data_IF_297778712391
#
_entry.id   IF_297778712391
#
_cell.length_a   1.000
_cell.length_b   1.000
_cell.length_c   1.000
_cell.angle_alpha   90.00
_cell.angle_beta   90.00
_cell.angle_gamma   90.00
#
_symmetry.space_group_name_H-M   'P 1'
#
loop_
_entity.id
_entity.type
_entity.pdbx_description
1 polymer ?
#
# COMPACT_ATOMS: atom_id res chain seq x y z
N UNK A 1 -2.19 -5.48 20.93
CA UNK A 1 -1.81 -6.24 22.18
C UNK A 1 -0.54 -7.51 21.80
N UNK A 2 -1.10 -8.46 20.95
CA UNK A 2 -0.24 -9.44 20.49
C UNK A 2 1.67 -8.93 20.05
N UNK A 3 1.54 -7.54 19.55
CA UNK A 3 2.97 -7.32 19.25
C UNK A 3 3.56 -6.79 20.21
N UNK A 4 2.56 -6.17 21.18
CA UNK A 4 3.59 -5.58 22.16
C UNK A 4 3.54 -6.30 23.23
N UNK A 5 3.27 -7.60 23.28
CA UNK A 5 3.32 -9.00 24.36
C UNK A 5 4.50 -9.99 23.31
N UNK A 6 4.59 -9.45 22.08
CA UNK A 6 6.31 -10.09 21.24
C UNK A 6 7.73 -9.50 21.84
N UNK A 7 7.66 -8.31 21.37
CA UNK A 7 9.06 -7.33 21.70
C UNK A 7 8.54 -6.89 23.48
N UNK A 8 7.85 -6.90 24.24
CA UNK A 8 7.95 -6.28 25.07
C UNK A 8 9.05 -6.70 26.76
N UNK A 9 9.38 -7.90 26.71
CA UNK A 9 10.57 -7.87 27.26
C UNK A 9 11.51 -7.31 26.96
N UNK A 10 11.97 -7.10 25.66
CA UNK A 10 13.72 -6.44 24.99
C UNK A 10 13.14 -4.95 25.60
N UNK A 11 14.41 -3.95 26.43
CA UNK A 11 14.41 -2.58 26.32
C UNK A 11 13.89 -1.88 24.57
N UNK A 12 13.12 -1.15 25.40
CA UNK A 12 12.44 -0.65 24.28
C UNK A 12 11.24 -0.91 22.94
N UNK A 13 11.19 -2.18 23.48
CA UNK A 13 10.11 -3.35 22.82
C UNK A 13 8.98 -3.16 22.55
N UNK A 14 8.43 -2.07 23.43
CA UNK A 14 6.96 -1.06 22.91
C UNK A 14 6.82 -0.28 22.18
N UNK A 15 7.66 0.68 22.36
CA UNK A 15 8.15 1.15 20.90
C UNK A 15 8.93 0.61 19.31
N UNK A 16 9.35 0.10 19.63
CA UNK A 16 9.51 -1.18 18.71
C UNK A 16 8.60 -1.77 17.59
N UNK A 17 7.31 -2.26 18.57
CA UNK A 17 6.01 -2.85 18.00
C UNK A 17 5.34 -1.86 17.46
N UNK A 18 5.41 -0.37 18.14
CA UNK A 18 4.59 0.86 18.04
C UNK A 18 5.44 0.97 16.19
N UNK A 19 6.15 1.26 16.18
CA UNK A 19 7.16 1.25 15.27
C UNK A 19 6.90 0.28 13.87
N UNK A 20 6.54 -1.19 14.32
CA UNK A 20 6.38 -2.08 13.46
C UNK A 20 4.77 -2.04 12.97
N UNK A 21 3.85 -2.34 13.78
CA UNK A 21 2.60 -2.20 13.88
C UNK A 21 2.19 -0.65 12.40
N UNK A 22 3.00 0.05 12.73
CA UNK A 22 2.28 1.58 12.36
C UNK A 22 3.28 1.42 11.09
N UNK A 23 4.21 0.86 10.92
CA UNK A 23 4.68 0.49 9.71
C UNK A 23 3.92 -0.64 8.26
N UNK A 24 3.34 -1.50 9.30
CA UNK A 24 2.33 -2.33 8.66
C UNK A 24 1.07 -1.86 8.32
N UNK A 25 0.49 -0.72 8.96
CA UNK A 25 -0.78 0.21 8.82
C UNK A 25 -0.51 0.95 8.01
N UNK A 26 0.81 1.46 7.94
CA UNK A 26 1.44 2.97 6.88
C UNK A 26 0.76 2.42 5.48
N UNK A 27 1.39 0.78 5.66
CA UNK A 27 1.34 0.41 4.04
C UNK A 27 -0.33 0.26 3.72
N UNK A 28 -0.88 0.17 4.67
CA UNK A 28 -2.67 0.28 3.86
C UNK A 28 -3.24 1.50 4.01
N UNK A 29 -2.69 2.19 4.38
CA UNK A 29 -3.70 3.25 4.74
C UNK A 29 -3.14 4.69 3.97
N UNK A 30 -1.88 4.60 3.87
CA UNK A 30 -1.42 5.79 2.65
C UNK A 30 -1.49 7.24 3.78
N UNK A 31 -2.09 7.57 4.77
CA UNK A 31 -2.08 8.91 5.28
C UNK A 31 -0.85 8.91 6.96
N UNK A 32 -1.00 9.62 6.53
CA UNK A 32 0.26 10.32 8.36
C UNK A 32 -1.38 10.82 9.31
N UNK A 33 -1.89 11.72 8.72
CA UNK A 33 -2.82 12.23 9.66
C UNK A 33 -4.15 11.01 10.45
N UNK A 34 -4.23 10.07 9.53
CA UNK A 34 -5.16 8.62 10.28
C UNK A 34 -4.83 7.92 10.99
N UNK A 35 -3.65 6.96 10.87
CA UNK A 35 -2.64 6.28 11.28
C UNK A 35 -1.51 6.95 12.42
N UNK A 36 -1.47 8.51 12.91
CA UNK A 36 -0.94 9.30 14.20
C UNK A 36 -2.40 8.85 14.91
N UNK A 37 -3.60 9.64 14.65
CA UNK A 37 -4.76 10.10 15.21
C UNK A 37 -4.63 8.59 16.02
N UNK A 38 -4.89 7.16 15.23
CA UNK A 38 -5.33 5.79 16.01
C UNK A 38 -4.03 5.09 16.48
N UNK A 39 -2.82 5.29 16.42
CA UNK A 39 -1.70 5.14 16.92
C UNK A 39 -1.60 5.98 18.03
N UNK A 40 -1.83 7.45 18.15
CA UNK A 40 -1.79 8.10 19.60
C UNK A 40 -3.19 7.78 20.23
N UNK A 41 -4.38 7.49 19.83
CA UNK A 41 -5.12 6.93 20.87
C UNK A 41 -5.26 5.38 21.41
N UNK A 42 -4.61 4.56 21.00
CA UNK A 42 -4.21 3.08 21.00
C UNK A 42 -2.88 2.88 22.32
N UNK A 43 -1.67 3.35 21.16
CA UNK A 43 0.05 3.09 21.35
C UNK A 43 -0.29 4.33 22.52
N UNK A 44 -0.24 5.48 22.73
CA UNK A 44 0.10 6.61 23.39
C UNK A 44 -0.30 6.19 25.15
N UNK A 45 -1.46 5.77 25.37
CA UNK A 45 -1.82 5.72 26.87
C UNK A 45 -1.30 4.34 27.16
N UNK A 46 -0.78 3.06 26.40
CA UNK A 46 -0.21 1.72 26.61
C UNK A 46 1.18 1.69 27.02
N UNK A 47 1.98 2.88 25.80
CA UNK A 47 3.30 3.62 26.48
C UNK A 47 3.29 4.68 27.85
N UNK A 48 2.59 4.97 28.04
CA UNK A 48 1.95 5.88 29.12
C UNK A 48 2.26 4.92 30.25
N UNK A 49 1.33 4.15 30.41
CA UNK A 49 1.17 2.85 30.98
C UNK A 49 2.21 2.26 31.43
N UNK A 50 2.70 2.22 30.95
CA UNK A 50 4.38 1.78 30.64
C UNK A 50 5.19 2.85 31.01
N UNK A 51 5.35 3.83 31.68
CA UNK A 51 6.52 5.22 32.38
C UNK A 51 7.10 5.05 30.72
N UNK A 52 6.99 5.06 29.79
CA UNK A 52 8.05 5.44 28.94
C UNK A 52 7.43 7.13 28.90
N UNK A 53 8.68 7.81 28.74
CA UNK A 53 8.57 9.26 28.37
C UNK A 53 7.88 9.81 27.34
N UNK A 54 6.98 10.84 27.62
CA UNK A 54 6.29 11.60 26.60
C UNK A 54 7.00 11.56 25.50
N UNK A 55 7.83 12.66 25.34
CA UNK A 55 8.29 13.46 23.90
C UNK A 55 9.21 11.96 23.39
N UNK A 56 9.55 10.72 23.71
CA UNK A 56 10.07 9.42 23.13
C UNK A 56 8.72 8.79 22.71
N UNK A 57 7.64 8.52 23.44
CA UNK A 57 5.88 8.18 22.96
C UNK A 57 5.49 8.80 21.87
N UNK A 58 5.40 10.57 21.96
CA UNK A 58 4.80 11.12 20.95
C UNK A 58 5.74 10.90 19.60
N UNK A 59 6.97 11.15 19.62
CA UNK A 59 7.68 11.02 18.94
C UNK A 59 7.89 9.88 17.94
N UNK A 60 8.29 8.85 18.73
CA UNK A 60 7.58 7.54 18.37
C UNK A 60 6.80 7.51 17.11
N UNK A 61 5.64 7.58 17.74
CA UNK A 61 4.03 7.57 17.25
C UNK A 61 4.23 8.73 15.87
N UNK A 62 4.63 9.82 15.91
CA UNK A 62 4.68 10.92 14.80
C UNK A 62 5.64 9.85 13.84
N UNK A 63 7.04 9.68 13.72
CA UNK A 63 7.73 9.03 12.91
C UNK A 63 7.10 8.05 12.71
N UNK A 64 6.43 7.15 13.02
CA UNK A 64 5.98 6.13 12.28
C UNK A 64 4.66 6.45 11.28
N UNK A 65 3.77 7.96 11.97
CA UNK A 65 2.69 8.21 10.99
C UNK A 65 3.30 8.24 9.77
N UNK A 66 4.35 8.81 9.73
CA UNK A 66 4.98 9.38 8.47
C UNK A 66 5.73 8.11 7.43
N UNK A 67 6.07 6.95 7.93
CA UNK A 67 5.97 5.80 6.94
C UNK A 67 4.78 5.62 5.74
N UNK A 68 3.54 6.03 6.46
CA UNK A 68 2.70 5.68 5.47
C UNK A 68 2.83 6.40 4.28
N UNK A 69 3.47 7.48 4.31
CA UNK A 69 3.50 8.15 2.71
C UNK A 69 4.89 7.27 2.09
N UNK A 70 5.78 6.71 2.24
CA UNK A 70 6.84 5.80 1.74
C UNK A 70 6.59 4.63 1.70
N UNK A 71 6.07 3.74 2.70
CA UNK A 71 6.26 2.07 2.37
C UNK A 71 4.60 1.91 1.18
N UNK A 72 5.19 1.48 0.25
CA UNK A 72 4.05 0.67 -0.50
C UNK A 72 2.98 0.07 0.02
N UNK A 73 1.28 0.29 -0.42
CA UNK A 73 1.09 1.11 -1.51
C UNK A 73 0.92 2.51 -0.54
N UNK A 74 1.51 3.78 -1.58
CA UNK A 74 1.15 4.75 -1.01
C UNK A 74 0.69 5.56 -1.78
N UNK A 75 -0.43 6.74 -0.84
CA UNK A 75 -1.12 7.53 -1.87
C UNK A 75 -0.66 8.87 -2.52
N UNK A 76 0.65 9.01 -1.73
CA UNK A 76 1.90 10.12 -1.56
C UNK A 76 2.35 9.73 -2.80
N UNK A 77 3.04 8.62 -3.40
CA UNK A 77 3.73 8.13 -3.95
C UNK A 77 2.85 7.44 -5.54
N UNK A 78 1.41 7.27 -5.56
CA UNK A 78 0.77 7.26 -6.45
C UNK A 78 0.42 8.73 -7.15
N UNK A 79 -0.01 9.27 -6.36
CA UNK A 79 -0.15 10.50 -6.93
C UNK A 79 1.53 11.72 -7.29
N UNK A 80 2.15 11.29 -7.46
CA UNK A 80 3.29 11.56 -7.45
C UNK A 80 3.95 10.55 -9.00
N UNK A 81 3.50 9.39 -9.06
CA UNK A 81 3.92 9.01 -10.29
C UNK A 81 2.42 9.82 -11.84
N UNK A 82 1.28 10.21 -11.13
CA UNK A 82 0.82 10.54 -11.98
C UNK A 82 1.17 11.46 -12.39
N UNK A 83 1.27 12.64 -11.78
CA UNK A 83 1.72 14.42 -11.67
C UNK A 83 3.04 13.43 -12.90
N UNK A 84 4.38 13.05 -12.76
CA UNK A 84 5.36 12.98 -13.54
C UNK A 84 5.48 12.12 -14.79
N UNK A 85 4.21 10.93 -14.84
CA UNK A 85 3.92 10.76 -15.56
C UNK A 85 3.24 11.87 -16.81
N UNK A 86 2.21 12.68 -16.52
CA UNK A 86 1.72 13.66 -17.10
C UNK A 86 2.26 14.60 -17.36
N UNK A 87 3.58 14.68 -16.88
CA UNK A 87 4.31 15.83 -17.13
C UNK A 87 5.46 15.27 -18.18
N UNK A 88 5.87 13.83 -18.34
CA UNK A 88 6.17 13.06 -18.93
C UNK A 88 6.05 13.13 -20.43
N UNK A 89 4.59 13.08 -20.47
CA UNK A 89 3.38 12.90 -21.66
C UNK A 89 3.81 14.22 -22.61
N UNK A 90 3.45 15.58 -21.68
CA UNK A 90 3.81 16.52 -22.02
C UNK A 90 4.69 16.96 -22.57
N UNK A 91 6.00 16.74 -22.08
CA UNK A 91 7.26 16.95 -22.15
C UNK A 91 7.49 15.92 -23.71
N UNK A 92 6.49 14.95 -23.67
CA UNK A 92 6.91 14.04 -25.00
C UNK A 92 6.52 14.68 -26.29
N UNK A 93 5.20 14.82 -26.18
CA UNK A 93 4.47 16.09 -27.01
C UNK A 93 5.09 16.73 -27.44
N UNK A 94 5.71 17.84 -27.15
CA UNK A 94 6.57 18.96 -27.11
C UNK A 94 7.91 18.24 -27.57
N UNK A 95 8.53 17.62 -27.78
CA UNK A 95 9.84 16.65 -28.11
C UNK A 95 9.58 16.28 -29.37
N UNK A 96 8.03 15.72 -29.61
CA UNK A 96 7.97 15.09 -30.81
C UNK A 96 7.32 15.95 -32.09
N UNK A 97 6.63 17.20 -31.67
CA UNK A 97 6.44 18.53 -32.40
C UNK A 97 8.19 18.92 -32.45
N UNK A 98 8.88 19.34 -31.76
CA UNK A 98 10.05 19.95 -32.33
C UNK A 98 10.76 18.74 -33.12
N UNK A 99 11.04 17.83 -32.92
CA UNK A 99 11.46 16.71 -34.38
C UNK A 99 11.09 16.63 -35.22
N UNK A 100 9.73 16.37 -35.42
CA UNK A 100 8.70 16.55 -36.80
C UNK A 100 9.01 17.67 -37.36
N UNK A 101 9.44 19.17 -36.68
CA UNK A 101 9.76 20.47 -37.13
C UNK A 101 11.32 20.41 -37.80
N UNK A 102 12.42 19.57 -37.02
CA UNK A 102 13.45 19.71 -37.55
C UNK A 102 13.74 18.68 -38.25
N UNK A 103 13.12 17.05 -38.71
CA UNK A 103 13.21 16.30 -39.26
C UNK A 103 12.30 15.84 -40.69
N UNK A 104 11.29 16.74 -40.91
CA UNK A 104 10.03 16.04 -41.33
C UNK A 104 9.50 14.51 -40.98
N UNK A 105 10.18 14.11 -40.18
CA UNK A 105 9.44 12.62 -39.80
C UNK A 105 8.71 12.58 -38.78
N UNK A 106 7.50 11.57 -38.65
CA UNK A 106 6.27 12.42 -37.74
C UNK A 106 6.51 11.00 -36.92
N UNK A 107 7.71 9.99 -36.70
CA UNK A 107 7.41 9.33 -35.62
C UNK A 107 9.56 9.08 -35.10
N UNK A 108 9.18 9.70 -33.95
CA UNK A 108 10.33 10.06 -33.33
C UNK A 108 10.80 8.97 -32.62
N UNK A 109 12.09 8.15 -32.47
CA UNK A 109 12.88 7.41 -31.79
C UNK A 109 12.88 7.29 -30.54
N UNK A 110 12.64 5.98 -30.47
CA UNK A 110 12.27 6.00 -29.15
C UNK A 110 13.76 6.16 -27.60
N UNK A 111 14.38 5.92 -28.51
CA UNK A 111 15.45 7.12 -27.59
C UNK A 111 15.55 8.09 -27.58
N UNK A 112 14.77 9.22 -27.89
CA UNK A 112 14.60 10.48 -27.44
C UNK A 112 13.36 10.87 -26.76
N UNK A 113 12.51 9.33 -26.51
CA UNK A 113 11.25 9.56 -25.52
C UNK A 113 11.55 9.63 -23.87
N UNK A 114 11.37 10.75 -23.32
CA UNK A 114 11.37 10.10 -21.74
C UNK A 114 10.64 10.01 -20.91
N UNK A 115 11.25 9.35 -20.38
CA UNK A 115 10.67 7.66 -20.01
C UNK A 115 9.45 8.55 -18.53
N UNK A 116 8.61 7.95 -18.77
CA UNK A 116 7.56 8.52 -17.55
C UNK A 116 7.95 7.55 -16.50
N UNK A 117 7.65 7.79 -15.04
CA UNK A 117 8.04 7.07 -13.98
C UNK A 117 6.64 6.69 -13.55
N UNK A 118 6.16 5.20 -13.80
CA UNK A 118 5.06 4.56 -13.62
C UNK A 118 4.81 4.83 -12.13
N UNK A 119 3.47 4.37 -11.78
CA UNK A 119 3.24 4.23 -9.79
C UNK A 119 3.84 2.86 -9.32
N UNK A 120 4.39 1.99 -10.51
CA UNK A 120 4.75 0.31 -9.78
C UNK A 120 6.35 1.16 -10.02
N UNK A 121 6.86 1.46 -10.60
CA UNK A 121 8.27 2.00 -10.15
C UNK A 121 9.14 2.59 -9.16
N UNK A 122 7.73 3.47 -9.19
CA UNK A 122 7.47 4.70 -7.83
C UNK A 122 7.76 3.66 -6.36
N UNK A 123 7.13 2.59 -6.37
CA UNK A 123 6.41 1.84 -5.26
C UNK A 123 8.05 0.80 -5.20
N UNK A 124 8.22 0.25 -6.08
CA UNK A 124 9.50 -0.59 -6.48
C UNK A 124 10.91 0.60 -5.60
N UNK A 125 11.20 1.04 -6.04
CA UNK A 125 12.18 2.57 -5.82
C UNK A 125 12.13 3.21 -4.37
N UNK A 126 10.83 3.18 -3.85
CA UNK A 126 10.05 3.76 -2.50
C UNK A 126 10.75 2.28 -1.07
N UNK A 127 10.56 0.99 -1.81
CA UNK A 127 10.67 -0.21 -0.91
C UNK A 127 11.63 0.10 0.01
N UNK A 128 12.92 0.17 -0.58
CA UNK A 128 14.54 -0.22 -0.08
C UNK A 128 14.32 0.89 1.33
N UNK A 129 14.31 2.31 0.44
CA UNK A 129 14.29 3.01 1.12
C UNK A 129 13.35 3.40 2.45
N UNK A 130 12.05 2.86 2.27
CA UNK A 130 11.01 2.65 3.48
C UNK A 130 11.54 1.96 4.65
N UNK A 131 12.00 0.64 3.89
CA UNK A 131 12.22 -0.41 4.99
C UNK A 131 13.66 -0.30 5.25
N UNK A 132 14.49 0.42 4.83
CA UNK A 132 15.80 1.17 5.71
C UNK A 132 15.23 1.71 6.67
N UNK A 133 14.33 3.02 6.45
CA UNK A 133 14.18 3.64 7.44
C UNK A 133 13.26 3.27 8.79
N UNK A 134 12.73 2.25 8.55
CA UNK A 134 11.70 1.65 9.71
C UNK A 134 13.25 0.43 10.66
N UNK A 135 14.04 0.33 9.61
CA UNK A 135 15.32 -0.24 10.22
C UNK A 135 16.00 1.01 11.41
N UNK A 136 16.59 2.06 10.54
CA UNK A 136 16.89 3.47 11.62
C UNK A 136 16.04 3.96 12.47
N UNK A 137 14.79 3.71 12.68
CA UNK A 137 13.30 4.17 13.71
C UNK A 137 13.53 3.20 15.01
N UNK A 138 13.73 1.88 14.26
CA UNK A 138 14.05 0.84 15.05
C UNK A 138 15.39 0.58 15.65
N UNK A 139 16.34 0.91 15.40
CA UNK A 139 17.77 0.84 15.97
C UNK A 139 17.67 2.25 16.54
N UNK A 140 17.14 3.57 16.65
CA UNK A 140 17.32 4.66 17.19
C UNK A 140 16.49 4.23 18.85
N UNK A 141 15.55 3.61 19.10
CA UNK A 141 14.57 3.05 20.08
C UNK A 141 15.91 2.18 21.05
N UNK A 142 16.15 1.15 20.10
CA UNK A 142 17.41 0.25 20.73
C UNK A 142 17.82 0.99 20.89
N UNK A 143 18.89 2.15 20.63
CA UNK A 143 20.04 3.15 21.25
C UNK A 143 19.57 3.85 22.31
N UNK A 144 18.12 4.58 22.47
CA UNK A 144 17.75 5.46 23.37
C UNK A 144 17.25 4.56 24.49
N UNK A 145 17.00 3.10 24.62
CA UNK A 145 16.75 2.37 25.22
C UNK A 145 18.16 2.10 25.94
N UNK A 146 19.52 1.40 25.55
CA UNK A 146 20.48 1.12 26.27
C UNK A 146 20.82 2.15 26.51
N UNK A 147 21.24 3.47 26.11
CA UNK A 147 22.12 4.47 26.92
C UNK A 147 20.84 5.44 27.98
N UNK A 148 19.70 5.07 27.83
CA UNK A 148 18.74 5.56 28.86
C UNK A 148 17.41 4.68 29.26
N UNK A 149 17.78 3.35 30.04
CA UNK A 149 16.74 2.49 29.95
C UNK A 149 15.66 3.53 30.65
N UNK A 150 15.38 4.39 31.66
CA UNK A 150 14.59 4.79 32.22
C UNK A 150 13.74 5.61 31.41
N UNK A 151 13.92 5.83 29.77
CA UNK A 151 12.87 6.64 28.70
C UNK A 151 12.22 5.61 28.22
N UNK A 152 12.61 4.47 28.15
CA UNK A 152 12.06 3.26 27.68
C UNK A 152 12.30 1.50 28.01
N UNK A 153 11.59 1.66 29.14
CA UNK A 153 11.62 0.58 30.11
C UNK A 153 10.96 -0.64 29.07
N UNK A 154 11.50 -1.63 29.51
CA UNK A 154 11.35 -2.99 29.23
C UNK A 154 9.68 -3.13 29.79
N UNK A 155 8.65 -3.91 29.20
CA UNK A 155 7.20 -4.31 29.15
C UNK A 155 7.16 -5.70 29.69
N UNK A 156 7.57 -6.31 30.98
CA UNK A 156 7.39 -7.92 31.65
C UNK A 156 6.11 -8.16 30.70
N UNK A 157 6.34 -9.51 30.03
CA UNK A 157 5.36 -10.43 29.25
C UNK A 157 5.16 -11.92 30.39
N UNK A 158 3.94 -11.83 31.04
CA UNK A 158 3.65 -12.27 32.36
C UNK A 158 3.40 -14.43 31.27
N UNK A 159 3.27 -14.16 30.73
CA UNK A 159 3.11 -15.24 29.51
C UNK A 159 4.36 -15.87 29.23
N UNK A 160 4.26 -17.32 28.62
CA UNK A 160 5.40 -17.87 28.21
C UNK A 160 5.45 -17.98 26.64
N UNK A 161 6.22 -17.55 26.38
CA UNK A 161 6.27 -17.73 24.58
C UNK A 161 6.27 -19.32 23.85
N UNK A 162 5.33 -19.35 24.28
CA UNK A 162 4.42 -21.25 23.66
C UNK A 162 4.22 -21.18 22.48
N UNK A 163 4.16 -22.42 22.03
CA UNK A 163 3.43 -22.68 20.11
C UNK A 163 1.90 -21.88 20.30
N UNK A 164 1.53 -21.89 21.36
CA UNK A 164 -0.03 -20.57 21.11
C UNK A 164 0.08 -19.80 21.10
N UNK A 165 1.30 -18.94 21.47
CA UNK A 165 1.85 -17.47 21.48
C UNK A 165 2.38 -16.97 20.07
N UNK A 166 2.66 -17.91 19.56
CA UNK A 166 3.99 -17.54 18.44
C UNK A 166 2.41 -18.23 16.93
N UNK A 167 1.54 -18.91 17.67
CA UNK A 167 0.30 -18.83 16.52
C UNK A 167 -0.89 -17.81 16.37
N UNK A 168 -0.64 -17.02 18.02
CA UNK A 168 -1.62 -16.12 17.82
C UNK A 168 -1.05 -14.86 17.18
N UNK A 169 0.77 -14.98 17.02
CA UNK A 169 1.23 -13.74 16.58
C UNK A 169 1.00 -14.05 14.92
N UNK A 170 1.20 -15.19 14.50
CA UNK A 170 1.51 -15.53 13.04
C UNK A 170 -0.20 -15.41 12.51
N UNK A 171 -1.34 -15.52 13.02
CA UNK A 171 -2.68 -15.27 12.43
C UNK A 171 -3.17 -13.97 12.49
N UNK A 172 -2.43 -12.92 13.72
CA UNK A 172 -2.36 -11.34 13.55
C UNK A 172 -1.67 -10.90 12.53
N UNK A 173 -0.23 -11.48 12.09
CA UNK A 173 0.21 -10.98 10.77
C UNK A 173 0.44 -11.04 9.56
N UNK A 174 0.29 -12.52 9.39
CA UNK A 174 0.54 -13.45 8.05
C UNK A 174 -0.65 -12.76 7.09
N UNK A 175 -2.46 -12.61 7.16
CA UNK A 175 -2.57 -11.80 7.15
C UNK A 175 -2.78 -10.38 5.81
N UNK A 176 -2.50 -9.75 6.95
CA UNK A 176 -2.54 -8.19 6.67
C UNK A 176 -0.86 -7.88 5.42
N UNK A 177 -0.37 -9.20 5.83
CA UNK A 177 1.21 -9.27 5.23
C UNK A 177 1.13 -9.64 3.80
N UNK A 178 0.14 -10.75 3.86
CA UNK A 178 -0.15 -11.75 2.66
C UNK A 178 -1.06 -10.69 1.44
N UNK A 179 -2.04 -10.09 2.22
CA UNK A 179 -2.47 -8.97 1.03
C UNK A 179 -1.54 -7.95 0.65
N UNK A 180 -0.95 -7.90 1.40
CA UNK A 180 0.46 -6.96 0.99
C UNK A 180 0.98 -7.37 0.11
N UNK A 181 1.60 -8.67 0.30
CA UNK A 181 2.89 -9.16 -0.78
C UNK A 181 2.10 -9.42 -2.48
N UNK A 182 0.72 -9.90 -2.20
CA UNK A 182 -0.45 -10.04 -3.01
C UNK A 182 -0.27 -8.72 -3.86
N UNK A 183 -0.96 -7.78 -3.56
CA UNK A 183 -1.08 -6.24 -4.26
C UNK A 183 0.15 -5.78 -4.75
N UNK A 184 1.30 -5.79 -3.61
CA UNK A 184 2.28 -5.71 -3.97
C UNK A 184 2.89 -5.81 -4.93
N UNK A 185 3.16 -7.38 -4.68
CA UNK A 185 3.66 -8.66 -5.92
C UNK A 185 3.09 -8.70 -7.33
N UNK A 186 1.92 -8.41 -7.08
CA UNK A 186 1.10 -8.13 -8.76
C UNK A 186 1.68 -6.91 -9.36
N UNK A 187 1.99 -5.75 -8.71
CA UNK A 187 2.20 -4.56 -9.10
C UNK A 187 3.95 -4.89 -9.87
N UNK A 188 4.80 -5.27 -9.13
CA UNK A 188 6.01 -5.66 -8.92
C UNK A 188 6.57 -6.33 -10.35
N UNK A 189 5.26 -7.64 -10.44
CA UNK A 189 5.36 -8.45 -11.47
C UNK A 189 5.36 -8.16 -13.01
N UNK A 190 4.29 -7.14 -12.93
CA UNK A 190 3.55 -6.58 -13.89
C UNK A 190 2.62 -7.37 -14.06
N UNK A 191 2.09 -7.84 -13.27
CA UNK A 191 0.66 -9.12 -13.63
C UNK A 191 -0.28 -7.91 -13.74
N UNK A 192 -0.54 -6.89 -12.42
CA UNK A 192 -2.08 -6.00 -12.16
C UNK A 192 -1.26 -4.64 -12.41
N UNK A 193 -1.90 -3.83 -12.75
CA UNK A 193 -1.92 -2.42 -12.43
C UNK A 193 -2.43 -2.23 -11.25
N UNK A 194 -2.11 -0.63 -10.90
CA UNK A 194 -2.23 -0.14 -9.73
C UNK A 194 -3.76 -0.47 -9.28
N UNK A 195 -4.11 0.04 -10.53
CA UNK A 195 -6.13 0.34 -10.20
C UNK A 195 -6.62 -1.55 -10.10
N UNK A 196 -6.07 -2.35 -10.85
CA UNK A 196 -6.65 -3.40 -10.49
C UNK A 196 -6.06 -4.34 -9.36
N UNK A 197 -4.70 -4.36 -9.12
CA UNK A 197 -4.44 -4.52 -7.67
C UNK A 197 -5.44 -3.69 -7.09
N UNK A 198 -5.48 -2.73 -6.36
CA UNK A 198 -6.30 -1.93 -5.24
C UNK A 198 -7.93 -3.45 -5.20
N UNK A 199 -8.24 -3.76 -6.70
CA UNK A 199 -9.47 -4.21 -6.60
C UNK A 199 -9.07 -5.55 -5.81
N UNK A 200 -7.92 -6.23 -6.39
CA UNK A 200 -7.47 -7.23 -5.95
C UNK A 200 -7.33 -7.41 -4.04
N UNK A 201 -6.87 -6.21 -3.52
CA UNK A 201 -6.82 -5.77 -2.29
C UNK A 201 -7.78 -6.06 -1.29
N UNK A 202 -8.56 -4.69 -2.25
CA UNK A 202 -10.31 -4.55 -1.58
C UNK A 202 -11.07 -6.14 -1.26
N UNK A 203 -11.19 -6.88 -2.25
CA UNK A 203 -11.41 -8.66 -2.60
C UNK A 203 -11.04 -9.33 -1.26
N UNK A 204 -10.04 -9.32 -1.35
CA UNK A 204 -8.91 -9.66 -0.22
C UNK A 204 -9.08 -9.58 0.86
N UNK A 205 -9.18 -8.07 1.34
CA UNK A 205 -9.95 -7.44 2.71
C UNK A 205 -10.86 -8.06 2.95
N UNK A 206 -12.37 -7.98 2.26
CA UNK A 206 -13.51 -8.30 2.59
C UNK A 206 -13.67 -10.17 2.76
N UNK A 207 -13.08 -10.75 2.02
CA UNK A 207 -12.89 -12.10 2.43
C UNK A 207 -12.27 -12.40 3.67
N UNK A 208 -11.23 -11.63 4.13
CA UNK A 208 -10.72 -11.64 5.37
C UNK A 208 -11.56 -11.20 6.30
N UNK A 209 -12.11 -10.03 6.81
CA UNK A 209 -13.02 -9.41 7.05
C UNK A 209 -13.85 -10.38 7.69
N UNK A 210 -14.79 -11.46 6.46
CA UNK A 210 -15.81 -11.88 6.63
C UNK A 210 -15.61 -13.42 7.39
N UNK A 211 -13.99 -13.78 7.18
CA UNK A 211 -13.77 -14.80 7.96
C UNK A 211 -13.67 -14.41 9.98
N UNK A 212 -12.84 -13.50 9.74
CA UNK A 212 -11.96 -12.72 11.08
C UNK A 212 -13.51 -12.55 11.92
N UNK A 213 -14.26 -12.15 11.27
CA UNK A 213 -15.39 -11.61 12.26
C UNK A 213 -16.53 -12.51 12.56
N UNK A 214 -16.57 -13.81 11.96
CA UNK A 214 -17.60 -15.08 12.04
C UNK A 214 -16.85 -15.80 12.91
N UNK A 215 -15.94 -15.21 13.91
CA UNK A 215 -15.35 -16.38 14.94
C UNK A 215 -16.12 -17.03 15.96
N UNK A 216 -16.06 -18.45 16.01
CA UNK A 216 -16.75 -19.98 16.64
C UNK A 216 -17.70 -20.26 16.20
N UNK A 217 -18.41 -19.89 14.43
CA UNK A 217 -19.40 -20.71 14.30
C UNK A 217 -18.94 -21.74 12.68
N UNK A 218 -19.72 -22.37 12.68
CA UNK A 218 -19.23 -23.65 11.23
C UNK A 218 -19.55 -22.63 10.17
N UNK A 219 -18.55 -22.53 9.29
CA UNK A 219 -18.47 -22.17 7.73
C UNK A 219 -17.76 -20.79 8.18
N UNK A 220 -16.79 -20.72 9.11
CA UNK A 220 -15.92 -19.35 8.86
C UNK A 220 -15.25 -19.33 7.92
N UNK A 221 -14.10 -20.20 7.47
CA UNK A 221 -12.97 -20.16 6.30
C UNK A 221 -14.09 -20.49 4.87
N UNK A 222 -15.00 -21.10 4.42
CA UNK A 222 -15.96 -21.41 3.59
C UNK A 222 -15.88 -20.48 2.40
N UNK A 223 -15.97 -18.84 2.54
CA UNK A 223 -15.97 -18.30 1.29
C UNK A 223 -14.67 -18.20 1.14
N UNK A 224 -13.22 -18.13 1.71
CA UNK A 224 -12.32 -17.67 2.04
C UNK A 224 -11.80 -18.95 0.67
N UNK A 225 -11.97 -20.61 1.27
CA UNK A 225 -11.57 -21.58 0.94
C UNK A 225 -11.71 -21.63 -0.56
N UNK A 226 -13.29 -21.16 -0.98
CA UNK A 226 -13.97 -21.63 -2.09
C UNK A 226 -13.48 -20.72 -3.49
N UNK A 227 -13.12 -19.05 -2.48
CA UNK A 227 -12.59 -17.78 -3.58
C UNK A 227 -11.25 -19.20 -3.53
N UNK A 228 -10.41 -19.19 -2.69
CA UNK A 228 -9.13 -19.50 -3.33
C UNK A 228 -8.97 -20.90 -4.29
N UNK A 229 -9.71 -21.50 -4.11
CA UNK A 229 -9.86 -22.99 -4.54
C UNK A 229 -10.27 -22.45 -6.27
N UNK A 230 -10.82 -21.01 -6.48
CA UNK A 230 -11.69 -20.88 -7.99
C UNK A 230 -10.62 -20.13 -8.40
N UNK A 231 -9.73 -19.02 -7.36
CA UNK A 231 -8.52 -18.59 -8.03
C UNK A 231 -7.23 -19.43 -8.60
N UNK A 232 -6.99 -20.68 -7.64
CA UNK A 232 -6.55 -21.45 -8.21
C UNK A 232 -6.53 -22.20 -9.61
N UNK A 233 -7.83 -22.71 -9.80
CA UNK A 233 -8.97 -23.11 -10.53
C UNK A 233 -8.48 -22.62 -11.69
N UNK A 234 -8.85 -21.23 -11.92
CA UNK A 234 -8.52 -19.99 -13.27
C UNK A 234 -7.74 -19.83 -13.88
N UNK A 235 -5.61 -19.80 -12.16
CA UNK A 235 -4.89 -19.83 -13.04
C UNK A 235 -4.59 -21.19 -13.96
N UNK A 236 -4.98 -22.25 -13.01
CA UNK A 236 -4.21 -23.45 -13.94
C UNK A 236 -4.98 -23.24 -15.42
N UNK A 237 -6.21 -22.94 -15.28
CA UNK A 237 -7.14 -23.01 -16.69
C UNK A 237 -6.20 -22.30 -17.75
N UNK A 238 -5.92 -21.22 -17.16
CA UNK A 238 -5.32 -20.46 -17.58
C UNK A 238 -3.70 -20.50 -18.03
N UNK A 239 -3.28 -21.51 -17.56
CA UNK A 239 -1.62 -21.62 -17.96
C UNK A 239 -1.82 -22.69 -18.86
N UNK A 240 -2.82 -23.47 -18.82
CA UNK A 240 -2.79 -24.52 -19.76
C UNK A 240 -3.53 -24.31 -21.27
N UNK A 241 -4.61 -23.34 -20.82
CA UNK A 241 -5.49 -23.56 -22.43
C UNK A 241 -5.78 -21.71 -22.60
N UNK A 242 -5.90 -21.65 -23.93
CA UNK A 242 -6.28 -20.27 -24.43
C UNK A 242 -7.71 -19.67 -24.02
N UNK A 243 -7.75 -19.27 -23.01
CA UNK A 243 -9.16 -18.64 -22.21
C UNK A 243 -9.97 -17.25 -22.96
N UNK A 244 -10.12 -17.48 -24.55
CA UNK A 244 -11.08 -16.52 -25.54
C UNK A 244 -12.18 -17.22 -25.99
N UNK A 245 -13.36 -16.08 -25.64
CA UNK A 245 -14.51 -16.47 -26.06
C UNK A 245 -14.18 -16.38 -27.65
N UNK A 246 -13.53 -15.65 -27.92
CA UNK A 246 -13.74 -15.41 -29.93
C UNK A 246 -12.90 -16.10 -30.64
N UNK A 247 -11.74 -17.11 -29.46
CA UNK A 247 -11.18 -17.89 -30.76
C UNK A 247 -10.93 -18.76 -29.96
N UNK A 248 -12.23 -19.69 -30.48
CA UNK A 248 -11.90 -21.32 -29.93
C UNK A 248 -11.61 -21.77 -30.96
N UNK A 249 -10.72 -22.92 -30.62
CA UNK A 249 -10.02 -23.83 -32.21
C UNK A 249 -10.45 -25.29 -31.57
N UNK A 250 -10.51 -25.74 -30.35
CA UNK A 250 -10.76 -26.82 -30.10
C UNK A 250 -11.86 -27.16 -29.11
N UNK A 251 -12.33 -28.89 -28.73
CA UNK A 251 -13.62 -28.63 -27.94
C UNK A 251 -12.75 -28.89 -26.54
N UNK A 252 -11.62 -28.97 -26.28
CA UNK A 252 -11.01 -29.02 -24.78
C UNK A 252 -10.99 -27.45 -24.12
N UNK A 253 -10.66 -26.70 -25.12
CA UNK A 253 -10.72 -25.39 -24.98
C UNK A 253 -12.15 -24.98 -24.57
N UNK A 254 -13.11 -25.39 -25.38
CA UNK A 254 -14.68 -24.73 -24.59
C UNK A 254 -14.72 -25.60 -23.53
N UNK A 255 -14.50 -27.07 -23.09
CA UNK A 255 -14.63 -27.24 -21.53
C UNK A 255 -14.27 -26.25 -20.67
N UNK A 256 -12.45 -25.76 -20.83
CA UNK A 256 -11.93 -25.04 -20.32
C UNK A 256 -12.25 -23.89 -20.04
N UNK A 257 -13.42 -23.31 -21.09
CA UNK A 257 -14.23 -22.10 -20.64
C UNK A 257 -15.44 -21.86 -19.77
N UNK A 258 -15.65 -23.34 -20.12
CA UNK A 258 -16.95 -23.91 -19.28
C UNK A 258 -16.50 -23.83 -17.81
N UNK A 259 -15.48 -24.68 -17.47
CA UNK A 259 -14.95 -24.62 -16.03
C UNK A 259 -14.36 -23.00 -15.50
N UNK A 260 -13.50 -22.61 -16.39
CA UNK A 260 -13.28 -21.43 -16.03
C UNK A 260 -15.23 -20.20 -15.59
N UNK A 261 -16.04 -20.52 -16.43
CA UNK A 261 -17.28 -19.70 -15.93
C UNK A 261 -17.87 -19.97 -14.78
N UNK A 262 -17.59 -21.55 -14.02
CA UNK A 262 -18.25 -22.24 -13.26
C UNK A 262 -16.93 -21.76 -11.84
N UNK A 263 -16.21 -21.55 -12.18
CA UNK A 263 -15.02 -20.92 -11.03
C UNK A 263 -15.01 -19.57 -10.85
N UNK A 264 -15.23 -18.55 -11.78
CA UNK A 264 -15.50 -17.27 -11.65
C UNK A 264 -16.52 -17.29 -10.85
N UNK A 265 -18.23 -17.77 -11.25
CA UNK A 265 -19.26 -17.40 -10.67
C UNK A 265 -19.26 -18.07 -8.82
N UNK A 266 -18.36 -19.00 -8.66
CA UNK A 266 -17.82 -19.33 -7.10
C UNK A 266 -17.09 -19.01 -6.64
N UNK A 267 -16.33 -17.76 -7.02
CA UNK A 267 -15.45 -16.61 -7.00
C UNK A 267 -16.03 -15.33 -6.31
N UNK A 268 -17.24 -15.14 -7.29
CA UNK A 268 -18.21 -14.06 -7.32
C UNK A 268 -19.31 -14.51 -5.99
N UNK A 269 -19.55 -15.77 -5.75
CA UNK A 269 -20.28 -16.31 -4.43
C UNK A 269 -19.15 -16.37 -3.55
N UNK A 270 -18.31 -16.99 -3.48
CA UNK A 270 -17.83 -16.31 -2.46
C UNK A 270 -17.42 -14.88 -1.57
N UNK A 271 -17.36 -14.01 -2.65
CA UNK A 271 -17.02 -12.39 -2.61
C UNK A 271 -18.64 -12.14 -1.75
N UNK A 272 -19.58 -12.35 -2.58
CA UNK A 272 -21.26 -11.64 -2.20
C UNK A 272 -21.60 -12.52 -0.84
N UNK A 273 -21.12 -13.69 -0.34
CA UNK A 273 -21.04 -14.18 1.02
C UNK A 273 -20.47 -13.51 1.69
N UNK A 274 -18.67 -13.08 1.73
CA UNK A 274 -17.98 -12.26 2.71
C UNK A 274 -18.78 -11.19 2.50
N UNK A 275 -18.84 -10.36 1.61
CA UNK A 275 -19.75 -8.55 1.93
C UNK A 275 -20.99 -9.00 2.86
N UNK A 276 -22.42 -9.98 2.50
CA UNK A 276 -23.06 -10.52 3.30
C UNK A 276 -23.13 -10.49 4.47
N UNK A 277 -21.63 -11.10 5.29
CA UNK A 277 -21.17 -11.85 6.46
C UNK A 277 -20.67 -10.22 6.95
N UNK A 278 -19.83 -9.24 6.31
CA UNK A 278 -19.34 -8.21 6.77
C UNK A 278 -20.45 -7.26 6.86
N UNK A 279 -21.20 -6.89 6.31
CA UNK A 279 -22.38 -5.93 5.90
C UNK A 279 -23.67 -6.53 7.04
N UNK A 280 -23.43 -7.65 7.60
CA UNK A 280 -24.29 -7.83 9.02
C UNK A 280 -24.08 -7.81 10.18
N UNK A 281 -22.29 -7.82 10.01
CA UNK A 281 -21.67 -8.13 11.55
C UNK A 281 -20.94 -6.35 11.53
N UNK A 282 -21.73 -5.72 13.04
CA UNK A 282 -21.51 -4.59 13.08
C UNK A 282 -21.68 -3.16 11.07
N UNK A 283 -21.88 -1.83 12.37
CA UNK A 283 -21.03 -1.15 11.00
C UNK A 283 -20.47 -1.04 10.33
N UNK A 284 -19.64 -1.81 10.17
CA UNK A 284 -18.04 -2.08 9.72
C UNK A 284 -17.92 -1.94 8.15
N UNK A 285 -18.93 -2.14 7.84
CA UNK A 285 -18.97 -1.92 6.08
C UNK A 285 -19.10 -0.30 5.74
N UNK A 286 -20.19 0.14 6.37
CA UNK A 286 -20.53 1.61 6.59
C UNK A 286 -19.32 2.53 6.94
N UNK A 287 -18.72 1.92 8.01
CA UNK A 287 -17.61 2.70 8.43
C UNK A 287 -16.10 2.55 7.69
N UNK A 288 -15.80 1.87 6.60
CA UNK A 288 -15.25 1.52 6.05
C UNK A 288 -15.56 2.53 4.93
N UNK A 289 -16.73 1.90 4.12
CA UNK A 289 -16.97 2.74 3.16
C UNK A 289 -17.31 4.60 3.62
N UNK A 290 -17.35 4.86 4.17
CA UNK A 290 -17.51 6.21 4.63
C UNK A 290 -16.02 6.88 4.91
N UNK A 291 -15.10 6.52 5.43
CA UNK A 291 -13.45 6.79 5.68
C UNK A 291 -12.85 6.02 4.69
N UNK A 292 -13.49 5.32 3.10
CA UNK A 292 -12.51 5.22 1.92
C UNK A 292 -13.17 6.68 0.96
N UNK A 293 -14.82 6.96 1.16
CA UNK A 293 -15.31 7.97 0.71
C UNK A 293 -14.47 9.22 0.95
N UNK A 294 -14.04 9.38 2.51
CA UNK A 294 -13.12 10.66 2.87
C UNK A 294 -11.77 10.95 2.38
N UNK A 295 -11.34 9.59 2.57
CA UNK A 295 -9.95 9.63 1.96
C UNK A 295 -9.78 9.88 0.44
N UNK A 296 -11.02 9.37 -0.16
CA UNK A 296 -10.99 9.83 -1.73
C UNK A 296 -11.09 11.67 -2.00
N UNK A 297 -12.18 11.63 -1.27
CA UNK A 297 -12.28 13.11 -1.59
C UNK A 297 -11.23 13.64 -0.76
N UNK A 298 -10.38 13.83 0.05
CA UNK A 298 -9.56 14.59 0.27
C UNK A 298 -8.58 14.48 -0.71
N UNK A 299 -8.00 13.22 -1.36
CA UNK A 299 -7.17 13.14 -2.71
C UNK A 299 -7.52 14.23 -3.70
N UNK A 300 -8.81 14.37 -4.26
CA UNK A 300 -9.45 14.61 -5.15
C UNK A 300 -9.54 16.30 -4.98
N UNK A 301 -9.77 16.74 -3.54
CA UNK A 301 -9.65 18.00 -3.35
C UNK A 301 -7.97 18.63 -3.27
N UNK A 302 -7.03 17.88 -2.41
CA UNK A 302 -6.04 18.16 -3.05
C UNK A 302 -5.47 18.28 -4.47
N UNK A 303 -5.54 17.32 -5.35
CA UNK A 303 -5.69 17.42 -7.15
C UNK A 303 -6.15 18.32 -7.61
N UNK A 304 -7.34 18.56 -7.14
CA UNK A 304 -8.12 19.99 -7.75
C UNK A 304 -6.88 21.29 -7.18
N UNK A 305 -6.59 20.91 -5.72
CA UNK A 305 -6.17 22.47 -5.48
C UNK A 305 -4.37 22.43 -6.20
N UNK A 306 -3.79 21.59 -6.31
CA UNK A 306 -2.80 21.64 -7.23
C UNK A 306 -3.05 21.77 -8.35
N UNK A 307 -3.59 21.07 -9.21
CA UNK A 307 -3.96 21.42 -10.38
C UNK A 307 -4.58 23.12 -10.52
N UNK A 308 -4.81 23.75 -9.40
CA UNK A 308 -5.65 25.38 -9.88
C UNK A 308 -4.35 26.36 -9.50
N UNK A 309 -3.23 25.74 -8.04
CA UNK A 309 -2.08 26.58 -7.98
C UNK A 309 -0.78 26.09 -9.10
N UNK A 310 -1.60 24.72 -9.94
CA UNK A 310 0.11 24.94 -11.01
C UNK A 310 -0.94 25.51 -12.35
N UNK A 311 -1.66 25.76 -12.29
CA UNK A 311 -1.96 26.45 -13.74
C UNK A 311 -2.17 28.18 -13.49
N UNK A 312 -2.34 28.94 -12.06
CA UNK A 312 -2.30 29.65 -11.66
C UNK A 312 -0.69 30.04 -11.75
N UNK A 313 0.27 28.98 -11.14
CA UNK A 313 1.50 29.25 -11.17
C UNK A 313 2.37 29.74 -12.60
N UNK A 314 1.95 29.02 -13.68
CA UNK A 314 2.42 28.65 -14.73
C UNK A 314 1.37 30.13 -15.83
N UNK A 315 0.45 30.30 -15.74
CA UNK A 315 0.00 31.71 -16.32
C UNK A 315 0.80 33.22 -15.43
N UNK A 316 1.13 32.88 -14.28
CA UNK A 316 2.13 33.86 -14.02
C UNK A 316 3.84 33.45 -14.12
N UNK A 317 3.88 33.28 -14.71
CA UNK A 317 5.56 33.04 -15.23
C UNK A 317 6.16 31.99 -14.26
N UNK A 318 5.95 31.09 -13.37
CA UNK A 318 6.55 30.81 -12.59
C UNK A 318 7.05 29.13 -12.52
N UNK A 319 6.63 28.86 -14.18
CA UNK A 319 7.48 27.81 -14.44
C UNK A 319 8.97 28.30 -15.05
N UNK A 320 8.85 29.71 -15.97
CA UNK A 320 10.03 30.24 -16.42
C UNK A 320 10.83 30.61 -15.05
N UNK A 321 10.48 31.11 -13.85
CA UNK A 321 11.62 31.42 -12.85
C UNK A 321 12.08 30.41 -12.39
N UNK A 322 11.23 29.48 -12.13
CA UNK A 322 11.83 27.70 -11.39
C UNK A 322 13.17 26.77 -12.44
N UNK A 323 12.67 27.53 -13.68
CA UNK A 323 13.35 26.58 -15.08
C UNK A 323 14.59 28.06 -15.08
N UNK A 324 14.63 28.68 -15.02
CA UNK A 324 16.30 30.02 -14.59
C UNK A 324 16.69 29.58 -13.70
N UNK A 325 15.72 29.71 -12.11
CA UNK A 325 16.56 29.31 -11.19
C UNK A 325 17.56 28.20 -11.50
N UNK A 326 16.74 26.90 -11.75
CA UNK A 326 17.79 25.70 -11.56
C UNK A 326 18.72 25.84 -12.65
N UNK A 327 18.49 26.49 -13.75
CA UNK A 327 19.83 26.80 -14.75
C UNK A 327 21.13 27.33 -14.30
N UNK A 328 20.52 28.29 -13.39
CA UNK A 328 21.51 29.61 -13.20
C UNK A 328 22.19 28.66 -12.43
N UNK A 329 22.04 27.42 -11.23
CA UNK A 329 22.64 26.67 -10.37
C UNK A 329 23.81 26.16 -11.17
N UNK A 330 25.25 26.27 -10.24
CA UNK A 330 26.26 26.06 -10.62
C UNK A 330 26.38 24.38 -11.08
N UNK A 331 26.51 24.19 -12.54
CA UNK A 331 26.06 22.58 -12.90
C UNK A 331 24.97 22.48 -13.17
N UNK A 332 24.00 23.54 -13.91
CA UNK A 332 22.45 23.69 -13.97
C UNK A 332 21.89 22.90 -14.89
N UNK A 333 22.48 22.01 -16.01
CA UNK A 333 22.07 21.27 -16.92
C UNK A 333 22.54 19.80 -17.15
N UNK A 334 23.67 19.85 -16.28
CA UNK A 334 25.16 19.43 -16.00
C UNK A 334 26.65 19.99 -16.60
N UNK A 335 25.80 20.48 -18.00
CA UNK A 335 27.03 21.84 -18.29
C UNK A 335 26.72 22.43 -19.94
N UNK A 336 25.72 22.32 -20.66
CA UNK A 336 25.04 23.16 -21.71
C UNK A 336 23.96 22.05 -22.49
#
# INVERSE_FOLDING_TARGET
>A
VAMAQLFGPLPGGLGISVIFVGALLAATTGIVGATVVAMGLISLPAMLKNNYSKPLACGTICASGTLGQIIPPSIVLIILADQLSSASDQANTARKALYRQITGEFSMPSRFEVVSASAGDMFMGALIPGLILVGIYILYILIVAWIRPKLAPPVPYEGAYDRQFARRVLVALVPPLALIFIVLGSILAGVATVNQAGAIGAVGAIIMAGYRMYEGKWGRYLPAILGFIAIITIAILKSRYSLNIKSIQNEAEWQAIQMALVAVGVLLLAVLWSIVRVRRTGNILWEVMVETAKTTSMVFIILLGAAMLTSAFRAFGGEELVKHYLTSLPGGFWTQ
#
